data_IF_657223221981
#
_entry.id   IF_657223221981
#
_cell.length_a   1.000
_cell.length_b   1.000
_cell.length_c   1.000
_cell.angle_alpha   90.00
_cell.angle_beta   90.00
_cell.angle_gamma   90.00
#
_symmetry.space_group_name_H-M   'P 1'
#
loop_
_entity.id
_entity.type
_entity.pdbx_description
1 polymer ?
#
# COMPACT_ATOMS: atom_id res chain seq x y z
N UNK A 1 -68.18 18.48 -16.13
CA UNK A 1 -66.76 18.19 -15.29
C UNK A 1 -66.61 16.79 -14.82
N UNK A 2 -67.98 16.72 -13.87
CA UNK A 2 -67.80 15.56 -12.73
C UNK A 2 -67.92 13.49 -13.75
N UNK A 3 -68.41 13.61 -15.13
CA UNK A 3 -67.36 12.72 -15.92
C UNK A 3 -66.03 12.07 -16.36
N UNK A 4 -65.59 13.29 -16.22
CA UNK A 4 -63.63 13.40 -16.19
C UNK A 4 -62.96 12.64 -15.25
N UNK A 5 -63.30 13.07 -14.02
CA UNK A 5 -63.12 12.77 -12.64
C UNK A 5 -63.54 11.08 -12.31
N UNK A 6 -64.36 10.40 -12.54
CA UNK A 6 -64.75 9.41 -12.42
C UNK A 6 -63.88 8.25 -13.53
N UNK A 7 -63.50 8.31 -14.83
CA UNK A 7 -62.89 7.76 -15.68
C UNK A 7 -61.72 8.12 -15.26
N UNK A 8 -60.97 8.70 -14.57
CA UNK A 8 -59.80 8.86 -14.20
C UNK A 8 -59.32 8.32 -12.67
N UNK A 9 -60.08 8.10 -11.76
CA UNK A 9 -60.29 7.53 -10.36
C UNK A 9 -60.27 5.63 -10.95
N UNK A 10 -60.92 5.38 -11.98
CA UNK A 10 -61.40 4.04 -12.60
C UNK A 10 -59.77 3.48 -12.83
N UNK A 11 -59.63 4.60 -13.49
CA UNK A 11 -58.24 4.23 -14.49
C UNK A 11 -56.87 4.11 -13.17
N UNK A 12 -56.59 4.97 -12.33
CA UNK A 12 -56.03 4.70 -11.28
C UNK A 12 -55.78 3.65 -10.72
N UNK A 13 -57.01 2.42 -10.18
CA UNK A 13 -57.61 2.20 -9.35
C UNK A 13 -57.24 0.52 -10.36
N UNK A 14 -57.42 0.74 -11.53
CA UNK A 14 -57.03 -0.56 -12.33
C UNK A 14 -55.39 -0.17 -12.19
N UNK A 15 -54.94 0.72 -13.00
CA UNK A 15 -52.94 0.94 -12.46
C UNK A 15 -52.58 0.44 -11.16
N UNK A 16 -53.40 0.74 -10.53
CA UNK A 16 -52.91 0.13 -8.93
C UNK A 16 -53.06 -1.07 -8.69
N UNK A 17 -53.64 -1.66 -9.19
CA UNK A 17 -54.26 -3.16 -8.95
C UNK A 17 -53.22 -4.06 -9.84
N UNK A 18 -52.79 -3.47 -11.37
CA UNK A 18 -51.70 -3.86 -11.98
C UNK A 18 -50.18 -4.56 -10.96
N UNK A 19 -50.23 -3.21 -10.64
CA UNK A 19 -49.20 -2.75 -9.74
C UNK A 19 -48.94 -3.90 -8.41
N UNK A 20 -50.30 -4.24 -7.85
CA UNK A 20 -50.35 -5.22 -6.83
C UNK A 20 -50.02 -6.90 -7.41
N UNK A 21 -50.94 -6.91 -8.48
CA UNK A 21 -50.54 -8.46 -9.09
C UNK A 21 -49.56 -8.46 -9.46
N UNK A 22 -48.22 -7.18 -9.70
CA UNK A 22 -46.86 -7.78 -10.43
C UNK A 22 -45.97 -8.00 -8.81
N UNK A 23 -46.41 -6.66 -8.12
CA UNK A 23 -45.55 -7.71 -6.85
C UNK A 23 -45.71 -8.75 -6.17
N UNK A 24 -46.63 -9.17 -6.26
CA UNK A 24 -47.21 -10.40 -5.93
C UNK A 24 -47.06 -11.59 -6.73
N UNK A 25 -46.47 -11.86 -7.98
CA UNK A 25 -45.46 -12.42 -8.90
C UNK A 25 -43.96 -11.84 -9.00
N UNK A 26 -44.11 -11.05 -7.75
CA UNK A 26 -42.37 -10.66 -7.98
C UNK A 26 -41.38 -10.57 -9.44
N UNK A 27 -42.12 -10.01 -10.03
CA UNK A 27 -41.47 -10.11 -11.67
C UNK A 27 -41.13 -8.34 -11.50
N UNK A 28 -40.29 -7.88 -11.66
CA UNK A 28 -39.53 -6.42 -11.85
C UNK A 28 -40.21 -6.22 -12.98
N UNK A 29 -40.37 -7.09 -14.24
CA UNK A 29 -40.51 -6.42 -15.56
C UNK A 29 -42.43 -6.07 -15.72
N UNK A 30 -42.68 -6.82 -15.00
CA UNK A 30 -44.36 -6.42 -14.71
C UNK A 30 -44.30 -5.51 -13.65
N UNK A 31 -43.67 -5.00 -12.85
CA UNK A 31 -43.74 -3.66 -11.94
C UNK A 31 -43.39 -2.85 -12.98
N UNK A 32 -42.65 -2.75 -13.64
CA UNK A 32 -42.01 -1.71 -14.57
C UNK A 32 -43.25 -1.20 -15.51
N UNK A 33 -43.79 -2.00 -16.09
CA UNK A 33 -44.61 -1.75 -16.78
C UNK A 33 -46.10 -1.32 -16.21
N UNK A 34 -46.14 -1.79 -15.29
CA UNK A 34 -47.35 -1.28 -14.58
C UNK A 34 -47.07 -0.02 -13.73
N UNK A 35 -45.99 0.59 -13.37
CA UNK A 35 -45.72 1.80 -13.13
C UNK A 35 -45.52 2.83 -14.29
N UNK A 36 -45.31 2.19 -15.12
CA UNK A 36 -45.59 3.23 -16.83
C UNK A 36 -47.55 3.94 -16.42
N UNK A 37 -47.98 2.87 -16.41
CA UNK A 37 -49.51 2.49 -16.82
C UNK A 37 -49.30 3.69 -15.40
N UNK A 38 -49.53 3.47 -14.17
CA UNK A 38 -49.74 4.46 -13.08
C UNK A 38 -49.63 5.79 -13.52
N UNK A 39 -47.96 6.21 -13.44
CA UNK A 39 -47.29 7.27 -13.87
C UNK A 39 -48.30 8.17 -15.07
N UNK A 40 -48.15 7.91 -16.33
CA UNK A 40 -48.85 8.40 -17.12
C UNK A 40 -50.57 9.09 -17.06
N UNK A 41 -50.98 8.10 -16.07
CA UNK A 41 -52.12 8.76 -15.48
C UNK A 41 -52.57 10.00 -14.90
N UNK A 42 -51.34 10.12 -13.65
CA UNK A 42 -52.29 10.76 -12.79
C UNK A 42 -50.58 11.94 -11.85
N UNK A 43 -51.25 12.86 -10.78
CA UNK A 43 -50.73 13.32 -9.67
C UNK A 43 -49.66 12.15 -9.10
N UNK A 44 -48.54 12.22 -9.15
CA UNK A 44 -47.81 10.88 -8.11
C UNK A 44 -47.78 11.58 -6.79
N UNK A 45 -48.00 12.80 -6.43
CA UNK A 45 -47.77 13.18 -4.71
C UNK A 45 -49.02 12.12 -3.76
N UNK A 46 -50.18 11.90 -4.63
CA UNK A 46 -51.56 10.81 -4.00
C UNK A 46 -51.09 9.63 -3.88
N UNK A 47 -49.66 9.16 -4.11
CA UNK A 47 -49.30 7.53 -4.00
C UNK A 47 -48.06 7.44 -3.40
N UNK A 48 -47.83 8.43 -2.60
CA UNK A 48 -46.70 8.09 -1.87
C UNK A 48 -46.39 7.10 -0.68
N UNK A 49 -47.58 7.03 -0.25
CA UNK A 49 -47.67 5.46 0.82
C UNK A 49 -47.95 4.44 0.07
N UNK A 50 -48.33 4.26 -1.29
CA UNK A 50 -48.01 2.63 -2.25
C UNK A 50 -47.23 2.45 -2.47
N UNK A 51 -46.33 3.69 -3.73
CA UNK A 51 -44.82 3.84 -3.70
C UNK A 51 -44.11 3.55 -2.62
N UNK A 52 -43.88 3.82 -1.10
CA UNK A 52 -42.82 3.68 -0.20
C UNK A 52 -43.18 2.50 0.42
N UNK A 53 -44.71 1.82 0.25
CA UNK A 53 -45.12 0.11 0.54
C UNK A 53 -44.49 -0.42 -0.53
N UNK A 54 -44.75 -0.51 -2.07
CA UNK A 54 -43.75 -1.31 -2.95
C UNK A 54 -42.71 -0.69 -3.12
N UNK A 55 -41.84 0.07 -2.59
CA UNK A 55 -40.55 -0.25 -2.30
C UNK A 55 -40.33 -0.84 -1.46
N UNK A 56 -40.52 -1.25 -0.04
CA UNK A 56 -40.25 -1.38 1.24
C UNK A 56 -40.23 -3.11 0.52
N UNK A 57 -41.25 -3.79 -0.10
CA UNK A 57 -41.36 -4.90 -0.85
C UNK A 57 -40.18 -5.48 -1.92
N UNK A 58 -40.13 -4.74 -2.76
CA UNK A 58 -38.97 -5.09 -3.93
C UNK A 58 -37.36 -4.79 -3.42
N UNK A 59 -36.83 -3.88 -2.43
CA UNK A 59 -35.87 -4.28 -2.02
C UNK A 59 -35.71 -5.35 -0.93
N UNK A 60 -36.46 -6.38 -0.84
CA UNK A 60 -36.16 -7.45 -0.44
C UNK A 60 -36.33 -8.45 -1.66
N UNK A 61 -36.43 -8.66 -2.10
CA UNK A 61 -35.97 -9.05 -3.65
C UNK A 61 -34.43 -9.49 -4.40
N UNK A 62 -34.38 -10.94 -4.75
CA UNK A 62 -33.18 -10.93 -6.02
C UNK A 62 -33.03 -9.86 -6.92
N UNK A 63 -32.72 -8.67 -7.11
CA UNK A 63 -33.21 -7.95 -8.25
C UNK A 63 -31.53 -7.91 -9.12
N UNK A 64 -30.80 -8.41 -8.54
CA UNK A 64 -29.29 -8.60 -9.33
C UNK A 64 -29.47 -9.41 -10.95
N UNK A 65 -30.90 -10.04 -10.72
CA UNK A 65 -31.10 -10.74 -12.84
C UNK A 65 -31.42 -9.81 -13.84
N UNK A 66 -32.13 -8.78 -13.16
CA UNK A 66 -32.37 -7.41 -13.83
C UNK A 66 -31.66 -6.06 -13.36
N UNK A 67 -30.29 -5.40 -14.15
CA UNK A 67 -30.25 -4.27 -13.25
C UNK A 67 -30.35 -3.17 -13.68
N UNK A 68 -30.72 -3.19 -15.29
CA UNK A 68 -31.36 -1.84 -15.92
C UNK A 68 -32.49 -2.09 -15.55
N UNK A 69 -33.29 -2.82 -15.61
CA UNK A 69 -34.79 -2.67 -15.04
C UNK A 69 -35.29 -2.25 -13.71
N UNK A 70 -34.70 -3.12 -13.06
CA UNK A 70 -34.35 -2.74 -11.35
C UNK A 70 -33.70 -1.42 -10.97
N UNK A 71 -33.25 -0.77 -11.33
CA UNK A 71 -32.53 0.72 -11.32
C UNK A 71 -33.89 1.41 -11.75
N UNK A 72 -34.64 1.58 -13.08
CA UNK A 72 -35.40 1.84 -13.59
C UNK A 72 -36.88 2.11 -12.62
N UNK A 73 -37.53 0.97 -11.95
CA UNK A 73 -37.63 0.63 -11.42
C UNK A 73 -38.17 1.76 -9.83
N UNK A 74 -36.69 1.17 -9.48
CA UNK A 74 -36.26 2.10 -7.82
C UNK A 74 -36.55 3.11 -7.94
N UNK A 75 -35.91 3.92 -9.09
CA UNK A 75 -36.16 5.23 -9.35
C UNK A 75 -37.20 6.17 -9.32
N UNK A 76 -38.04 4.94 -10.28
CA UNK A 76 -39.22 5.66 -10.43
C UNK A 76 -40.23 5.62 -9.22
N UNK A 77 -40.17 4.90 -8.45
CA UNK A 77 -40.74 4.69 -6.92
C UNK A 77 -40.15 5.83 -5.92
N UNK A 78 -38.63 5.76 -5.92
CA UNK A 78 -38.70 6.66 -4.82
C UNK A 78 -38.82 8.72 -5.19
N UNK A 79 -38.31 8.87 -6.75
CA UNK A 79 -38.80 10.60 -7.24
C UNK A 79 -39.89 10.57 -6.67
N UNK A 80 -40.80 9.92 -6.42
CA UNK A 80 -42.08 10.79 -6.24
C UNK A 80 -42.18 10.70 -4.75
N UNK A 81 -41.44 10.70 -4.18
CA UNK A 81 -41.26 9.81 -2.24
C UNK A 81 -40.94 11.78 -1.57
N UNK A 82 -41.66 12.61 -1.33
CA UNK A 82 -41.96 13.62 -0.98
C UNK A 82 -41.35 13.85 0.74
N UNK A 83 -41.83 12.76 1.26
CA UNK A 83 -41.53 12.72 2.87
C UNK A 83 -39.88 12.69 2.88
N UNK A 84 -39.58 13.43 3.89
CA UNK A 84 -37.90 12.77 4.03
C UNK A 84 -37.94 11.73 4.61
N UNK A 85 -38.15 11.89 6.06
CA UNK A 85 -37.65 10.49 7.23
C UNK A 85 -38.51 9.65 6.40
N UNK A 86 -39.65 9.38 5.52
CA UNK A 86 -39.80 8.08 4.65
C UNK A 86 -38.98 7.74 3.79
N UNK A 87 -38.49 8.75 3.14
CA UNK A 87 -37.68 7.93 1.95
C UNK A 87 -35.74 7.74 2.58
N UNK A 88 -35.94 8.30 3.96
CA UNK A 88 -34.36 8.28 4.87
C UNK A 88 -34.53 6.80 5.31
N UNK A 89 -35.60 6.52 6.30
CA UNK A 89 -36.15 5.21 6.55
C UNK A 89 -35.54 3.64 5.27
N UNK A 90 -36.38 4.08 3.86
CA UNK A 90 -35.54 3.60 3.08
C UNK A 90 -34.63 3.29 2.94
N UNK A 91 -33.68 4.17 2.26
CA UNK A 91 -32.53 4.26 2.38
C UNK A 91 -31.49 3.93 3.36
N UNK A 92 -31.69 3.93 4.75
CA UNK A 92 -31.03 3.17 5.60
C UNK A 92 -31.50 2.01 5.53
N UNK A 93 -32.64 1.09 5.23
CA UNK A 93 -32.99 -0.17 5.10
C UNK A 93 -32.40 -0.91 3.92
N UNK A 94 -31.92 -0.42 2.69
CA UNK A 94 -31.29 -0.48 1.59
C UNK A 94 -29.94 -0.62 1.89
N UNK A 95 -29.44 -0.13 2.36
CA UNK A 95 -27.74 0.31 3.32
C UNK A 95 -27.68 -0.92 4.42
N UNK A 96 -28.86 -1.72 4.96
CA UNK A 96 -28.63 -2.47 5.90
C UNK A 96 -28.87 -4.41 5.10
N UNK A 97 -29.66 -3.91 4.01
CA UNK A 97 -29.94 -5.21 3.53
C UNK A 97 -28.87 -5.51 2.23
N UNK A 98 -27.85 -4.05 1.55
CA UNK A 98 -26.91 -4.06 0.66
C UNK A 98 -26.88 -4.65 -0.58
N UNK A 99 -28.42 -4.81 -0.92
CA UNK A 99 -28.57 -5.13 -2.35
C UNK A 99 -28.01 -4.21 -3.60
N UNK A 100 -27.11 -4.74 -4.20
CA UNK A 100 -26.43 -4.07 -5.27
C UNK A 100 -26.95 -3.14 -6.06
N UNK A 101 -28.09 -3.23 -6.53
CA UNK A 101 -28.72 -1.74 -7.33
C UNK A 101 -29.23 -0.70 -6.61
N UNK A 102 -29.70 -1.47 -5.58
CA UNK A 102 -30.71 -0.51 -4.43
C UNK A 102 -29.94 0.49 -3.94
N UNK A 103 -28.66 -0.08 -3.51
CA UNK A 103 -27.73 0.68 -2.80
C UNK A 103 -27.09 1.91 -3.32
N UNK A 104 -26.79 1.87 -5.03
CA UNK A 104 -26.15 3.07 -5.51
C UNK A 104 -27.03 4.18 -5.49
N UNK A 105 -28.35 3.75 -5.40
CA UNK A 105 -29.49 4.56 -5.83
C UNK A 105 -30.09 5.11 -4.39
N UNK A 106 -29.96 4.90 -3.22
CA UNK A 106 -29.93 4.88 -2.01
C UNK A 106 -28.78 5.97 -1.75
N UNK A 107 -27.80 5.50 -2.01
CA UNK A 107 -26.55 6.47 -2.01
C UNK A 107 -26.76 7.75 -2.18
N UNK A 108 -27.20 7.96 -3.79
CA UNK A 108 -27.54 8.93 -4.89
C UNK A 108 -28.37 9.90 -4.10
N UNK A 109 -29.37 9.39 -3.72
CA UNK A 109 -30.44 10.06 -3.02
C UNK A 109 -29.71 10.46 -1.43
N UNK A 110 -29.15 10.14 -0.51
CA UNK A 110 -28.48 10.27 0.78
C UNK A 110 -27.58 11.51 0.33
N UNK A 111 -27.31 11.69 -0.50
CA UNK A 111 -25.88 12.31 -1.27
C UNK A 111 -26.59 13.87 -1.50
N UNK A 112 -27.69 13.54 -2.38
CA UNK A 112 -28.32 14.71 -2.62
C UNK A 112 -28.74 15.40 -1.37
N UNK A 113 -29.51 14.68 -0.60
CA UNK A 113 -30.22 15.52 0.75
C UNK A 113 -29.26 15.27 1.67
N UNK A 114 -28.28 15.94 1.32
CA UNK A 114 -27.10 15.38 2.70
C UNK A 114 -27.51 14.88 3.95
N UNK A 115 -27.80 13.56 3.70
CA UNK A 115 -27.91 12.36 4.95
C UNK A 115 -26.38 11.94 5.02
N UNK A 116 -26.84 11.63 6.37
CA UNK A 116 -25.84 10.55 6.69
C UNK A 116 -26.40 9.64 7.74
N UNK A 117 -25.37 8.23 8.03
CA UNK A 117 -25.71 7.63 8.54
C UNK A 117 -25.70 7.80 10.27
N UNK A 118 -25.96 7.07 11.03
CA UNK A 118 -25.43 7.40 12.21
C UNK A 118 -24.71 5.99 12.31
N UNK A 119 -23.70 6.48 13.86
CA UNK A 119 -22.55 5.14 14.14
C UNK A 119 -22.73 4.09 14.32
N UNK A 120 -24.32 3.85 14.40
CA UNK A 120 -24.56 2.07 14.59
C UNK A 120 -25.40 1.76 13.51
N UNK A 121 -25.47 2.43 12.29
CA UNK A 121 -26.27 2.41 11.19
C UNK A 121 -24.76 2.02 9.72
N UNK A 122 -23.46 2.85 10.62
CA UNK A 122 -22.48 2.33 9.95
C UNK A 122 -21.59 1.21 9.84
N UNK A 123 -21.86 0.76 11.60
CA UNK A 123 -20.88 -0.54 11.67
C UNK A 123 -22.34 -2.23 11.52
N UNK A 124 -23.61 -1.35 11.11
CA UNK A 124 -24.51 -2.93 10.76
C UNK A 124 -24.60 -3.07 8.95
N UNK A 125 -23.77 -1.64 8.33
CA UNK A 125 -23.79 -1.56 6.96
C UNK A 125 -22.27 -2.44 6.98
N UNK A 126 -21.61 -1.86 7.44
CA UNK A 126 -20.33 -2.50 7.02
C UNK A 126 -20.10 -4.43 8.09
N UNK A 127 -20.85 -4.46 8.05
CA UNK A 127 -20.95 -5.88 8.49
C UNK A 127 -21.44 -6.67 7.66
N UNK A 128 -22.43 -6.19 6.87
CA UNK A 128 -23.51 -6.44 5.82
C UNK A 128 -22.31 -6.60 4.59
N UNK A 129 -21.99 -5.50 4.14
CA UNK A 129 -20.89 -5.27 3.16
C UNK A 129 -19.91 -6.06 2.98
N UNK A 130 -19.06 -6.26 4.04
CA UNK A 130 -17.81 -7.67 4.69
C UNK A 130 -18.54 -9.17 4.34
N UNK A 131 -20.25 -9.37 4.42
CA UNK A 131 -20.93 -10.73 4.08
C UNK A 131 -21.18 -10.38 2.58
N UNK A 132 -21.27 -9.36 1.73
CA UNK A 132 -21.54 -9.21 0.26
C UNK A 132 -20.32 -9.63 -0.19
N UNK A 133 -19.03 -8.95 0.05
CA UNK A 133 -18.14 -9.61 -0.19
C UNK A 133 -17.52 -11.17 -0.16
N UNK A 134 -17.96 -12.12 0.27
CA UNK A 134 -17.41 -13.44 0.29
C UNK A 134 -18.35 -13.94 -0.45
N UNK A 135 -19.40 -13.65 -0.76
CA UNK A 135 -19.99 -13.34 -2.32
C UNK A 135 -20.04 -13.28 -3.67
N UNK A 136 -19.01 -12.27 -3.64
CA UNK A 136 -18.67 -11.73 -4.78
C UNK A 136 -18.53 -12.24 -6.04
N UNK A 137 -17.74 -13.53 -6.03
CA UNK A 137 -17.92 -14.34 -7.49
C UNK A 137 -19.23 -14.89 -7.64
N UNK A 138 -20.47 -14.36 -7.77
CA UNK A 138 -22.18 -14.31 -8.19
C UNK A 138 -22.05 -13.50 -8.56
N UNK A 139 -21.78 -11.72 -8.69
CA UNK A 139 -21.94 -10.93 -8.99
C UNK A 139 -21.04 -10.24 -10.05
N UNK A 140 -22.13 -9.79 -11.11
CA UNK A 140 -21.08 -9.09 -12.31
C UNK A 140 -20.42 -8.22 -11.35
N UNK A 141 -19.11 -8.13 -11.94
CA UNK A 141 -17.85 -7.41 -10.87
C UNK A 141 -17.88 -5.85 -11.87
N UNK A 142 -18.66 -5.22 -12.85
CA UNK A 142 -18.70 -3.94 -12.69
C UNK A 142 -19.70 -3.30 -11.84
N UNK A 143 -20.40 -3.94 -11.73
CA UNK A 143 -22.05 -3.91 -10.64
C UNK A 143 -20.95 -4.14 -9.21
N UNK A 144 -20.65 -5.32 -8.70
CA UNK A 144 -19.71 -5.28 -7.42
C UNK A 144 -18.75 -4.05 -7.73
N UNK A 145 -18.11 -3.77 -8.11
CA UNK A 145 -17.20 -2.49 -8.03
C UNK A 145 -17.52 -0.88 -7.78
N UNK A 146 -19.16 -0.88 -8.80
CA UNK A 146 -19.95 0.32 -8.21
C UNK A 146 -20.55 0.26 -7.17
N UNK A 147 -21.12 -0.81 -6.90
CA UNK A 147 -21.79 -0.96 -5.22
C UNK A 147 -20.64 -1.13 -4.32
N UNK A 148 -19.39 -1.40 -4.14
CA UNK A 148 -18.45 -0.86 -3.28
C UNK A 148 -17.92 0.14 -2.99
N UNK A 149 -18.48 1.31 -4.21
CA UNK A 149 -17.92 2.70 -4.48
C UNK A 149 -18.86 3.56 -4.01
N UNK A 150 -19.84 3.04 -4.06
CA UNK A 150 -21.36 4.11 -3.80
C UNK A 150 -21.18 3.27 -1.91
N UNK A 151 -20.72 2.48 -1.31
CA UNK A 151 -20.66 2.25 0.18
C UNK A 151 -19.61 2.83 0.52
N UNK A 152 -18.31 2.66 0.11
CA UNK A 152 -17.13 4.09 0.66
C UNK A 152 -17.46 5.42 0.78
N UNK A 153 -18.46 5.74 -0.35
CA UNK A 153 -18.53 6.99 -0.02
C UNK A 153 -19.86 7.71 0.68
N UNK A 154 -20.70 7.07 0.89
CA UNK A 154 -21.62 6.85 1.79
C UNK A 154 -21.07 6.90 3.13
N UNK A 155 -20.18 6.36 3.59
CA UNK A 155 -19.16 5.32 4.76
C UNK A 155 -18.80 6.71 4.89
N UNK A 156 -17.80 7.47 4.05
CA UNK A 156 -17.01 8.95 4.20
C UNK A 156 -17.74 9.32 4.58
N UNK A 157 -19.13 10.09 4.07
CA UNK A 157 -19.58 10.92 4.48
C UNK A 157 -20.22 10.85 5.78
N UNK A 158 -20.15 10.16 6.31
CA UNK A 158 -20.59 9.59 7.81
C UNK A 158 -19.80 9.48 8.54
N UNK A 159 -18.72 9.49 7.80
CA UNK A 159 -17.57 10.01 9.21
C UNK A 159 -17.12 8.57 9.36
N UNK A 160 -16.97 7.33 8.48
CA UNK A 160 -16.36 6.20 8.73
C UNK A 160 -14.60 6.40 8.96
N UNK A 161 -13.79 6.01 9.35
CA UNK A 161 -12.22 5.75 10.23
C UNK A 161 -11.86 5.44 9.01
N UNK A 162 -10.85 6.28 8.20
CA UNK A 162 -9.94 6.03 6.80
C UNK A 162 -9.93 4.59 6.39
N UNK A 163 -9.04 4.14 8.02
CA UNK A 163 -7.72 3.02 7.96
C UNK A 163 -9.33 1.74 7.18
N UNK A 164 -10.55 2.12 7.96
CA UNK A 164 -11.66 1.21 7.44
C UNK A 164 -12.25 1.20 6.14
N UNK A 165 -12.26 2.49 5.72
CA UNK A 165 -12.54 2.65 4.45
C UNK A 165 -11.58 2.16 3.01
N UNK A 166 -10.01 2.28 3.36
CA UNK A 166 -8.82 1.73 2.99
C UNK A 166 -9.19 0.08 2.68
N UNK A 167 -9.22 -0.20 4.16
CA UNK A 167 -9.23 -2.21 3.87
C UNK A 167 -10.48 -2.34 3.39
N UNK A 168 -11.70 -1.67 3.05
CA UNK A 168 -12.95 -2.11 2.46
C UNK A 168 -12.63 -2.17 0.53
N UNK A 169 -11.81 -1.01 0.05
CA UNK A 169 -11.33 -0.94 -1.33
C UNK A 169 -10.24 -2.08 -1.83
N UNK A 170 -9.56 -2.37 -0.07
CA UNK A 170 -8.51 -2.82 -0.26
C UNK A 170 -8.34 -4.95 -0.83
N UNK A 171 -9.81 -4.93 0.28
CA UNK A 171 -10.76 -6.38 0.31
C UNK A 171 -11.29 -6.82 -0.78
N UNK A 172 -11.50 -5.81 -1.26
CA UNK A 172 -12.48 -5.73 -2.46
C UNK A 172 -11.72 -6.46 -3.82
N UNK A 173 -10.96 -5.27 -3.63
CA UNK A 173 -9.88 -5.66 -5.04
C UNK A 173 -9.45 -7.02 -5.07
N UNK A 174 -9.23 -8.13 -3.88
CA UNK A 174 -8.74 -9.54 -4.15
C UNK A 174 -9.81 -10.38 -4.97
N UNK A 175 -11.19 -9.87 -4.91
CA UNK A 175 -12.25 -10.42 -5.55
C UNK A 175 -12.28 -10.01 -7.01
N UNK A 176 -11.46 -9.10 -7.33
CA UNK A 176 -11.26 -8.57 -8.76
C UNK A 176 -10.29 -8.56 -9.41
N UNK A 177 -9.59 -9.52 -9.08
CA UNK A 177 -8.00 -9.99 -10.37
C UNK A 177 -7.98 -11.18 -11.39
N UNK A 178 -8.94 -9.76 -12.05
CA UNK A 178 -8.64 -10.17 -13.99
C UNK A 178 -7.99 -9.20 -14.40
N UNK A 179 -6.89 -9.19 -14.97
CA UNK A 179 -5.57 -8.31 -15.88
C UNK A 179 -6.28 -7.52 -17.01
N UNK A 180 -7.34 -7.96 -17.54
CA UNK A 180 -8.06 -7.75 -18.97
C UNK A 180 -9.17 -6.74 -18.53
N UNK A 181 -9.60 -6.54 -17.59
CA UNK A 181 -11.03 -5.44 -17.01
C UNK A 181 -10.74 -3.91 -16.90
N UNK A 182 -12.01 -3.39 -18.25
CA UNK A 182 -12.38 -1.76 -17.70
C UNK A 182 -12.66 -1.97 -16.15
N UNK A 183 -12.30 -0.84 -15.57
CA UNK A 183 -12.33 -0.42 -14.10
C UNK A 183 -13.55 -0.10 -13.80
N UNK A 184 -14.48 0.15 -13.01
CA UNK A 184 -15.54 1.00 -12.98
C UNK A 184 -14.76 2.38 -12.38
N UNK A 185 -15.08 3.78 -13.01
CA UNK A 185 -14.75 5.00 -12.93
C UNK A 185 -14.70 5.85 -11.81
N UNK A 186 -16.05 5.21 -11.03
CA UNK A 186 -16.23 5.62 -9.49
C UNK A 186 -15.76 4.66 -8.20
N UNK A 187 -15.37 3.16 -8.71
CA UNK A 187 -14.27 2.90 -7.91
C UNK A 187 -13.02 3.16 -8.14
N UNK A 188 -12.22 3.29 -9.44
CA UNK A 188 -11.16 4.28 -9.62
C UNK A 188 -11.07 5.66 -8.53
N UNK A 189 -12.24 6.36 -8.58
CA UNK A 189 -12.09 7.19 -7.97
C UNK A 189 -11.89 7.38 -6.49
N UNK A 190 -13.08 6.05 -6.06
CA UNK A 190 -12.91 5.34 -4.44
C UNK A 190 -11.26 5.16 -4.04
N UNK A 191 -10.85 4.61 -5.05
CA UNK A 191 -9.29 3.58 -5.17
C UNK A 191 -8.56 4.74 -4.73
N UNK A 192 -8.83 6.41 -5.78
CA UNK A 192 -7.54 7.22 -5.78
C UNK A 192 -7.96 7.85 -3.97
N UNK A 193 -9.11 7.89 -3.67
CA UNK A 193 -9.57 8.52 -2.46
C UNK A 193 -8.94 8.16 -1.35
N UNK A 194 -9.02 6.46 -1.35
CA UNK A 194 -9.08 5.79 0.41
C UNK A 194 -7.63 4.94 -0.02
N UNK A 195 -6.87 4.72 -1.13
CA UNK A 195 -5.91 4.02 -1.60
C UNK A 195 -5.05 4.22 -2.93
N UNK A 196 -4.62 5.68 -2.48
CA UNK A 196 -3.77 6.22 -3.63
C UNK A 196 -2.59 5.86 -4.14
N UNK A 197 -2.06 4.83 -3.05
CA UNK A 197 -0.82 3.89 -3.84
C UNK A 197 -1.41 2.55 -3.95
N UNK A 198 -2.55 2.41 -4.69
CA UNK A 198 -2.72 0.81 -4.64
C UNK A 198 -2.15 0.64 -6.16
N UNK A 199 -1.56 -0.26 -6.70
CA UNK A 199 -0.57 -1.29 -7.48
C UNK A 199 -1.91 -1.41 -8.81
N UNK A 200 -3.23 -1.29 -8.66
CA UNK A 200 -4.03 -0.75 -9.82
C UNK A 200 -4.33 0.15 -10.32
N UNK A 201 -4.25 0.86 -9.73
CA UNK A 201 -3.79 2.85 -10.20
C UNK A 201 -2.65 2.75 -10.81
N UNK A 202 -1.52 2.38 -10.30
CA UNK A 202 -0.15 1.88 -11.08
C UNK A 202 -0.80 1.60 -13.01
N UNK A 203 -0.98 0.70 -12.87
CA UNK A 203 -1.39 -0.58 -13.95
C UNK A 203 -2.69 0.55 -14.70
N UNK A 204 -3.25 1.20 -14.25
CA UNK A 204 -4.22 1.66 -15.40
C UNK A 204 -3.50 2.98 -16.13
N UNK A 205 -3.33 4.18 -14.97
CA UNK A 205 -2.92 5.17 -15.27
C UNK A 205 -1.53 4.74 -16.14
N UNK A 206 -0.65 3.89 -16.29
CA UNK A 206 0.29 3.45 -17.43
C UNK A 206 -0.17 3.45 -18.60
N UNK A 207 -1.40 3.09 -19.09
CA UNK A 207 -2.34 3.31 -19.99
C UNK A 207 -2.36 4.96 -20.52
N UNK A 208 -2.39 5.61 -19.72
CA UNK A 208 -2.94 7.18 -19.91
C UNK A 208 -1.36 8.54 -19.12
N UNK A 209 -0.62 8.58 -20.00
CA UNK A 209 0.85 9.70 -19.20
C UNK A 209 -0.02 10.82 -18.51
N UNK A 210 1.20 10.96 -17.06
CA UNK A 210 0.96 12.20 -16.98
C UNK A 210 -0.16 12.36 -15.26
N UNK A 211 1.04 12.19 -14.31
CA UNK A 211 0.26 11.58 -12.84
C UNK A 211 -0.48 10.86 -12.13
N UNK A 212 0.76 9.54 -12.03
CA UNK A 212 0.69 8.21 -11.83
C UNK A 212 0.12 8.24 -10.20
N UNK A 213 0.25 9.41 -9.51
CA UNK A 213 -0.80 9.26 -8.03
C UNK A 213 -1.65 10.57 -8.02
N UNK A 214 -2.88 10.17 -8.35
CA UNK A 214 -4.44 10.96 -8.02
C UNK A 214 -4.24 10.86 -6.63
N UNK A 215 -3.42 11.92 -5.53
CA UNK A 215 -3.40 12.89 -4.68
C UNK A 215 -4.01 13.71 -4.34
N UNK A 216 -4.88 14.64 -3.41
CA UNK A 216 -5.44 15.69 -3.56
C UNK A 216 -4.54 16.66 -4.20
N UNK A 217 -5.48 17.76 -5.29
CA UNK A 217 -4.36 18.37 -5.86
C UNK A 217 -3.65 19.39 -5.05
N UNK A 218 -2.80 19.30 -5.09
CA UNK A 218 -1.39 20.38 -3.79
C UNK A 218 -0.86 21.05 -5.08
N UNK A 219 -1.00 22.71 -4.80
CA UNK A 219 -0.16 23.77 -5.57
C UNK A 219 1.13 23.66 -5.18
N UNK A 220 2.04 23.23 -4.02
CA UNK A 220 3.43 22.97 -3.10
C UNK A 220 3.43 21.78 -3.85
N UNK A 221 4.51 22.02 -4.74
CA UNK A 221 5.65 20.55 -4.83
C UNK A 221 5.82 19.94 -3.87
N UNK A 222 6.43 20.91 -2.86
CA UNK A 222 7.31 19.71 -1.48
C UNK A 222 5.86 19.93 -0.77
N UNK A 223 4.66 20.18 -0.28
CA UNK A 223 3.45 19.52 0.26
C UNK A 223 2.78 18.62 -0.40
N UNK A 224 3.20 18.17 -2.06
CA UNK A 224 2.34 16.70 -2.08
C UNK A 224 3.42 15.89 -2.04
N UNK A 225 4.53 15.86 -1.82
CA UNK A 225 6.23 15.05 -1.90
C UNK A 225 5.63 15.11 -0.37
N UNK A 226 5.79 15.63 0.69
CA UNK A 226 5.21 15.00 2.13
C UNK A 226 3.72 13.91 1.99
N UNK A 227 2.89 14.67 1.30
CA UNK A 227 1.77 14.08 1.35
C UNK A 227 2.14 12.02 0.29
N UNK A 228 2.38 12.45 -0.28
CA UNK A 228 3.04 11.16 -1.09
C UNK A 228 4.00 9.89 -0.46
N UNK A 229 4.96 10.46 0.60
CA UNK A 229 5.90 10.07 1.46
C UNK A 229 4.73 9.26 2.93
N UNK A 230 3.86 10.30 3.47
CA UNK A 230 3.32 9.70 4.44
C UNK A 230 2.11 8.37 3.69
N UNK A 231 1.20 8.68 3.06
CA UNK A 231 0.60 7.93 2.83
C UNK A 231 1.08 6.77 2.31
N UNK A 232 2.49 6.63 1.44
CA UNK A 232 3.53 5.23 1.17
C UNK A 232 3.96 4.90 2.06
N UNK A 233 4.19 5.32 3.43
CA UNK A 233 4.49 4.90 4.81
C UNK A 233 3.40 4.38 5.54
N UNK A 234 1.79 4.86 5.63
CA UNK A 234 1.06 4.36 5.81
C UNK A 234 0.84 3.17 5.08
N UNK A 235 0.82 3.03 3.60
CA UNK A 235 0.27 1.67 2.77
C UNK A 235 1.39 0.57 3.04
N UNK A 236 2.72 0.65 3.01
CA UNK A 236 3.36 -0.07 3.37
C UNK A 236 3.47 -1.09 4.85
N UNK A 237 3.27 0.24 5.65
CA UNK A 237 3.21 -0.63 7.19
C UNK A 237 1.76 -0.93 7.14
N UNK A 238 1.30 -0.97 7.24
CA UNK A 238 -0.24 -1.47 7.15
C UNK A 238 -0.48 -2.89 7.22
N UNK A 239 -0.86 -3.53 8.19
CA UNK A 239 -1.03 -5.07 7.89
C UNK A 239 -2.08 -5.61 6.84
N UNK A 240 -2.73 -4.88 6.19
CA UNK A 240 -3.26 -5.63 4.71
C UNK A 240 -2.54 -4.82 3.49
N UNK A 241 -1.93 -3.92 3.68
CA UNK A 241 -1.95 -3.19 2.30
C UNK A 241 -0.58 -3.61 1.51
N UNK A 242 0.53 -3.97 1.83
CA UNK A 242 1.71 -4.42 1.32
C UNK A 242 1.86 -5.62 1.32
N UNK A 243 2.13 -6.50 -0.26
CA UNK A 243 2.29 -8.11 0.13
C UNK A 243 3.39 -7.98 -1.02
N UNK A 244 4.46 -9.41 -0.91
CA UNK A 244 5.60 -9.62 -1.49
C UNK A 244 4.71 -9.53 -2.73
N UNK A 245 3.87 -9.96 -3.71
CA UNK A 245 3.74 -9.93 -4.76
C UNK A 245 3.22 -8.28 -5.59
N UNK A 246 3.69 -7.55 -4.90
CA UNK A 246 2.87 -6.23 -5.49
C UNK A 246 4.48 -5.50 -5.23
N UNK A 247 5.78 -5.88 -5.15
CA UNK A 247 6.93 -5.48 -5.48
C UNK A 247 7.26 -4.62 -6.46
N UNK A 248 7.13 -4.97 -7.66
CA UNK A 248 7.89 -4.28 -9.00
C UNK A 248 6.93 -3.41 -9.20
N UNK A 249 5.09 -3.12 -8.59
CA UNK A 249 3.98 -1.90 -8.68
C UNK A 249 4.75 -1.12 -7.86
N UNK A 250 5.23 -1.67 -6.72
CA UNK A 250 5.45 -0.50 -5.52
C UNK A 250 6.63 0.12 -5.76
N UNK A 251 7.49 -0.48 -6.52
CA UNK A 251 9.51 -0.21 -6.73
C UNK A 251 8.89 0.80 -8.23
N UNK A 252 8.29 0.93 -8.74
CA UNK A 252 7.75 1.84 -9.73
C UNK A 252 7.28 3.02 -9.08
N UNK A 253 6.57 2.78 -8.02
CA UNK A 253 5.59 3.91 -7.04
C UNK A 253 7.03 4.88 -6.28
N UNK A 254 7.97 3.63 -5.48
CA UNK A 254 9.17 4.54 -5.00
C UNK A 254 9.93 5.07 -5.44
N UNK A 255 10.53 4.65 -6.94
CA UNK A 255 11.11 5.45 -7.96
C UNK A 255 10.45 6.64 -8.03
N UNK A 256 9.17 6.96 -8.46
CA UNK A 256 8.83 8.18 -8.63
C UNK A 256 8.37 9.09 -7.74
N UNK A 257 8.24 8.75 -6.62
CA UNK A 257 8.08 9.65 -5.54
C UNK A 257 9.77 10.17 -5.10
N UNK A 258 10.74 9.29 -5.44
CA UNK A 258 12.13 9.55 -5.58
C UNK A 258 12.51 10.40 -6.59
N UNK A 259 12.30 10.49 -7.78
CA UNK A 259 12.15 10.88 -8.88
C UNK A 259 11.48 12.74 -8.32
N UNK A 260 10.45 12.68 -8.37
CA UNK A 260 9.85 13.78 -7.29
C UNK A 260 10.85 14.87 -6.70
N UNK A 261 11.13 13.91 -5.55
CA UNK A 261 11.94 14.22 -4.40
C UNK A 261 13.45 15.16 -5.20
N UNK A 262 13.88 14.48 -5.88
CA UNK A 262 14.94 14.93 -6.73
C UNK A 262 14.94 16.02 -7.37
N UNK A 263 13.95 16.38 -8.03
CA UNK A 263 13.62 17.58 -8.53
C UNK A 263 12.89 18.53 -7.50
N UNK A 264 12.54 18.39 -6.38
CA UNK A 264 12.30 19.65 -5.19
C UNK A 264 13.23 20.64 -5.71
N UNK A 265 13.08 22.01 -5.68
CA UNK A 265 13.63 23.36 -4.91
C UNK A 265 13.88 23.07 -3.71
N UNK A 266 15.00 23.94 -3.10
CA UNK A 266 15.93 23.70 -1.83
C UNK A 266 16.63 22.62 -1.16
N UNK A 267 16.98 22.57 -0.18
CA UNK A 267 17.45 21.56 0.38
C UNK A 267 16.74 20.89 1.64
N UNK A 268 16.87 19.86 2.43
CA UNK A 268 16.16 19.23 4.08
C UNK A 268 16.13 19.40 4.57
N UNK A 269 15.52 20.21 5.71
CA UNK A 269 15.83 20.90 6.89
C UNK A 269 16.24 19.19 8.03
N UNK A 270 16.57 19.44 9.10
CA UNK A 270 16.52 18.77 10.08
C UNK A 270 15.42 18.10 10.06
N UNK A 271 14.38 17.87 10.48
CA UNK A 271 12.96 17.61 10.94
C UNK A 271 12.60 16.99 9.53
N UNK A 272 13.45 16.68 7.99
CA UNK A 272 12.97 15.91 7.84
C UNK A 272 13.58 14.89 7.98
N UNK A 273 14.78 14.46 8.30
CA UNK A 273 15.51 13.25 8.87
C UNK A 273 14.31 12.08 8.94
N UNK A 274 13.76 12.49 9.82
CA UNK A 274 12.94 11.10 9.88
C UNK A 274 11.74 10.86 9.21
N UNK A 275 11.45 12.15 8.74
CA UNK A 275 10.58 11.26 7.61
C UNK A 275 11.30 10.96 6.71
N UNK A 276 12.13 11.13 6.26
CA UNK A 276 12.65 10.34 4.67
C UNK A 276 13.19 9.54 5.54
N UNK A 277 13.79 9.13 6.48
CA UNK A 277 14.44 7.73 7.41
C UNK A 277 13.54 7.05 7.21
N UNK A 278 12.09 6.85 7.71
CA UNK A 278 10.84 5.89 7.65
C UNK A 278 10.61 5.83 6.56
N UNK A 279 10.19 6.91 5.40
CA UNK A 279 10.28 6.35 3.93
C UNK A 279 10.73 5.55 3.46
N UNK A 280 12.31 5.42 4.00
CA UNK A 280 13.33 4.57 3.07
C UNK A 280 13.49 3.17 4.00
N UNK A 281 12.71 3.31 5.25
CA UNK A 281 12.77 2.18 6.06
C UNK A 281 11.30 0.99 5.24
N UNK A 282 10.31 1.99 4.94
CA UNK A 282 8.93 1.32 4.39
C UNK A 282 9.58 1.19 2.63
N UNK A 283 9.97 1.49 2.28
CA UNK A 283 10.29 1.25 0.98
C UNK A 283 11.60 -0.06 1.01
N UNK A 284 12.75 -0.01 1.93
CA UNK A 284 13.49 -1.44 2.18
C UNK A 284 12.83 -2.79 1.81
N UNK A 285 11.49 -2.51 2.34
CA UNK A 285 10.49 -4.03 2.14
C UNK A 285 10.15 -4.16 1.10
N UNK A 286 10.08 -3.39 0.29
CA UNK A 286 9.80 -3.80 -1.74
C UNK A 286 10.56 -4.59 -1.97
N UNK A 287 12.06 -4.31 -1.39
CA UNK A 287 13.29 -5.13 -2.32
C UNK A 287 13.38 -6.92 -1.85
N UNK A 288 12.72 -7.10 -0.81
CA UNK A 288 12.39 -8.24 -0.61
C UNK A 288 11.18 -9.04 -0.88
N UNK A 289 10.60 -8.60 -1.94
CA UNK A 289 9.54 -9.22 -2.28
C UNK A 289 9.61 -9.74 -3.76
N UNK A 290 8.79 -10.46 -4.05
CA UNK A 290 8.45 -11.62 -5.56
C UNK A 290 9.30 -10.38 -6.44
N UNK A 291 9.98 -11.25 -7.84
CA UNK A 291 10.41 -10.14 -8.70
C UNK A 291 11.43 -9.23 -8.64
N UNK A 292 11.99 -8.71 -7.60
CA UNK A 292 13.16 -7.80 -7.11
C UNK A 292 14.31 -8.55 -7.57
N UNK A 293 15.29 -7.96 -8.13
CA UNK A 293 16.26 -8.35 -8.66
C UNK A 293 17.80 -7.45 -7.93
N UNK A 294 18.65 -8.23 -8.75
CA UNK A 294 19.57 -7.02 -8.23
C UNK A 294 20.24 -6.03 -9.08
N UNK A 295 19.39 -5.74 -10.25
CA UNK A 295 19.28 -4.34 -10.78
C UNK A 295 18.91 -3.60 -9.81
N UNK A 296 17.62 -3.79 -9.76
CA UNK A 296 16.36 -2.74 -8.97
C UNK A 296 17.21 -2.16 -7.67
N UNK A 297 17.82 -3.28 -7.05
CA UNK A 297 18.90 -3.14 -5.64
C UNK A 297 19.80 -2.09 -5.86
N UNK A 298 20.70 -2.35 -7.06
CA UNK A 298 21.87 -1.11 -7.07
C UNK A 298 20.93 0.11 -7.87
N UNK A 299 19.90 0.38 -8.20
CA UNK A 299 19.34 1.13 -8.87
C UNK A 299 19.14 2.00 -7.44
N UNK A 300 18.00 1.68 -6.69
CA UNK A 300 17.85 2.30 -4.92
C UNK A 300 18.98 2.41 -4.51
N UNK A 301 20.53 2.02 -4.60
CA UNK A 301 21.98 2.70 -4.09
C UNK A 301 21.70 4.01 -4.98
N UNK A 302 21.40 4.55 -6.13
CA UNK A 302 21.49 5.50 -6.83
C UNK A 302 20.73 6.84 -6.09
N UNK A 303 19.36 6.20 -5.76
CA UNK A 303 18.69 6.83 -5.26
C UNK A 303 18.65 7.10 -3.78
N UNK A 304 19.06 6.55 -2.74
CA UNK A 304 20.05 6.96 -1.62
C UNK A 304 20.88 8.10 -1.66
N UNK A 305 21.58 7.79 -2.59
CA UNK A 305 22.63 8.66 -2.93
C UNK A 305 22.00 10.20 -2.89
N UNK A 306 21.13 10.08 -4.10
CA UNK A 306 20.34 11.24 -4.64
C UNK A 306 19.65 11.84 -3.38
N UNK A 307 19.26 10.90 -2.47
CA UNK A 307 18.20 11.24 -1.59
C UNK A 307 19.09 12.05 -0.56
N UNK A 308 20.08 11.23 -0.02
CA UNK A 308 21.42 12.02 0.60
C UNK A 308 21.88 13.12 -0.04
N UNK A 309 22.03 13.76 -1.32
CA UNK A 309 22.21 14.95 -1.97
C UNK A 309 20.87 16.14 -1.08
N UNK A 310 20.17 15.84 -1.10
CA UNK A 310 19.31 17.04 -0.81
C UNK A 310 19.34 17.26 0.94
N UNK A 311 20.07 16.30 1.04
CA UNK A 311 20.11 17.84 2.60
C UNK A 311 21.52 18.57 2.26
N UNK A 312 21.35 19.50 3.79
CA UNK A 312 22.63 20.15 3.52
C UNK A 312 23.67 19.36 4.25
N UNK A 313 25.48 20.19 3.63
CA UNK A 313 26.24 19.08 3.28
C UNK A 313 26.41 18.47 4.92
N UNK A 314 26.28 19.67 6.29
CA UNK A 314 26.34 19.04 7.45
C UNK A 314 25.25 17.90 7.81
N UNK A 315 24.29 17.65 7.06
CA UNK A 315 23.02 16.81 7.81
C UNK A 315 23.05 15.43 7.06
N UNK A 316 23.38 15.80 5.53
CA UNK A 316 23.92 14.44 4.92
C UNK A 316 24.25 13.09 5.99
N UNK A 317 25.36 13.28 6.75
CA UNK A 317 25.89 11.90 7.55
C UNK A 317 25.14 11.54 8.90
N UNK A 318 24.34 12.54 8.64
CA UNK A 318 23.41 12.70 9.88
C UNK A 318 22.09 11.27 9.61
N UNK A 319 21.73 12.06 8.32
CA UNK A 319 20.39 10.98 7.75
C UNK A 319 21.08 9.65 8.05
N UNK A 320 21.87 9.41 7.31
CA UNK A 320 22.73 8.27 6.98
C UNK A 320 23.07 7.55 8.24
N UNK A 321 22.79 8.16 9.10
CA UNK A 321 23.74 7.70 10.51
C UNK A 321 22.41 7.54 10.93
N UNK A 322 20.85 8.39 10.92
CA UNK A 322 19.63 7.86 11.00
C UNK A 322 19.22 7.10 10.80
N UNK A 323 19.18 6.76 9.46
CA UNK A 323 19.00 5.51 8.95
C UNK A 323 19.35 3.75 9.39
N UNK A 324 20.86 3.97 9.60
CA UNK A 324 21.46 2.83 10.42
C UNK A 324 21.21 2.32 11.84
N UNK A 325 20.62 3.85 12.42
CA UNK A 325 20.09 3.44 14.26
C UNK A 325 19.06 2.93 13.47
N UNK A 326 18.32 3.50 13.25
CA UNK A 326 16.62 2.92 13.33
C UNK A 326 16.90 1.33 12.88
N UNK A 327 17.40 0.89 11.90
CA UNK A 327 17.77 -0.71 11.36
C UNK A 327 18.59 -1.29 12.70
N UNK A 328 19.74 -0.75 13.55
CA UNK A 328 19.98 -1.27 14.34
C UNK A 328 19.23 -1.76 15.68
N UNK A 329 17.58 -0.92 15.63
CA UNK A 329 17.06 -1.35 16.97
C UNK A 329 15.88 -2.15 17.37
N UNK A 330 16.35 -3.00 16.08
CA UNK A 330 15.20 -4.31 15.94
C UNK A 330 14.14 -4.16 16.59
N UNK A 331 13.02 -3.83 16.44
CA UNK A 331 11.72 -4.33 17.35
C UNK A 331 10.65 -4.67 16.25
N UNK A 332 10.66 -4.22 14.75
CA UNK A 332 9.68 -4.96 14.53
C UNK A 332 9.91 -5.24 12.79
N UNK A 333 10.54 -5.47 12.67
CA UNK A 333 10.85 -5.37 10.35
C UNK A 333 12.32 -6.46 10.17
N UNK A 334 12.02 -7.73 10.02
CA UNK A 334 12.92 -8.82 9.23
C UNK A 334 12.94 -8.06 7.76
N UNK A 335 14.28 -7.76 7.39
CA UNK A 335 14.31 -7.45 6.36
C UNK A 335 15.12 -8.32 5.61
N UNK A 336 15.09 -9.04 4.51
CA UNK A 336 15.31 -9.96 3.61
C UNK A 336 16.82 -9.80 2.97
N UNK A 337 16.72 -8.38 2.74
CA UNK A 337 18.08 -7.94 2.23
C UNK A 337 18.77 -6.83 3.18
N UNK A 338 18.68 -7.04 4.66
CA UNK A 338 19.31 -6.05 5.36
C UNK A 338 20.55 -5.66 5.21
N UNK A 339 21.49 -6.74 4.74
CA UNK A 339 22.76 -6.99 4.87
C UNK A 339 23.56 -6.03 3.79
N UNK A 340 22.65 -6.11 2.85
CA UNK A 340 23.00 -5.70 1.57
C UNK A 340 22.57 -3.78 1.32
N UNK A 341 21.45 -3.93 2.58
CA UNK A 341 21.13 -2.38 2.18
C UNK A 341 22.04 -2.32 3.36
N UNK A 342 22.57 -2.60 4.69
CA UNK A 342 23.89 -1.60 5.55
C UNK A 342 24.55 -1.44 4.84
N UNK A 343 24.87 -2.27 4.14
CA UNK A 343 26.29 -2.28 3.19
C UNK A 343 26.18 -1.05 1.87
N UNK A 344 24.95 -0.82 2.15
CA UNK A 344 24.85 0.43 0.58
C UNK A 344 25.04 1.70 1.73
N UNK A 345 24.66 1.72 2.57
CA UNK A 345 24.45 2.75 3.71
C UNK A 345 25.49 3.19 3.74
N UNK A 346 26.70 2.11 4.16
CA UNK A 346 27.89 2.52 4.23
C UNK A 346 28.82 3.30 3.39
N UNK A 347 28.40 2.22 2.13
CA UNK A 347 28.86 2.69 0.65
C UNK A 347 28.92 4.24 0.72
N UNK A 348 27.77 4.36 0.56
CA UNK A 348 26.91 5.99 0.27
C UNK A 348 27.86 6.80 1.52
N UNK A 349 27.57 6.63 2.95
CA UNK A 349 28.86 7.27 3.66
C UNK A 349 30.01 7.43 3.25
N UNK A 350 30.99 6.75 3.14
CA UNK A 350 32.15 6.42 2.78
C UNK A 350 32.38 7.11 1.19
N UNK A 351 31.68 6.99 0.14
CA UNK A 351 31.80 7.93 -1.10
C UNK A 351 31.55 9.57 -0.87
N UNK A 352 30.38 9.90 0.09
CA UNK A 352 30.38 11.43 0.32
C UNK A 352 31.97 11.69 1.61
N UNK A 353 32.43 11.04 2.69
CA UNK A 353 33.84 11.29 3.31
C UNK A 353 35.00 11.80 2.29
N UNK A 354 34.73 11.15 1.08
CA UNK A 354 36.11 12.08 0.27
C UNK A 354 35.77 13.42 -0.18
N UNK A 355 35.05 14.06 -0.58
CA UNK A 355 34.34 14.99 -0.51
C UNK A 355 33.91 16.54 0.99
N UNK A 356 33.78 15.76 2.20
CA UNK A 356 33.46 16.65 2.83
C UNK A 356 33.74 16.03 4.65
N UNK A 357 33.98 17.21 5.01
CA UNK A 357 34.48 17.16 6.60
C UNK A 357 33.40 16.54 7.57
N UNK A 358 32.46 16.81 7.26
CA UNK A 358 31.53 16.80 8.53
C UNK A 358 31.03 15.59 8.71
N UNK A 359 31.56 14.11 7.52
CA UNK A 359 31.28 12.85 7.69
C UNK A 359 32.18 12.52 8.63
N UNK A 360 33.82 12.85 8.85
CA UNK A 360 34.64 12.69 10.04
C UNK A 360 34.60 12.97 10.72
N UNK A 361 33.93 14.17 11.39
CA UNK A 361 32.92 14.07 12.54
C UNK A 361 32.21 13.65 13.30
N UNK A 362 31.39 12.58 12.33
CA UNK A 362 30.18 11.77 12.43
C UNK A 362 31.08 10.41 12.61
N UNK A 363 32.34 9.98 12.16
CA UNK A 363 32.54 8.79 11.87
C UNK A 363 32.59 8.25 13.36
N UNK A 364 32.87 8.94 14.60
CA UNK A 364 32.87 8.00 15.61
C UNK A 364 32.02 7.97 16.15
N UNK A 365 30.68 8.86 15.79
CA UNK A 365 29.36 7.74 16.47
C UNK A 365 28.73 6.88 15.83
N UNK A 366 29.05 7.20 14.21
CA UNK A 366 29.10 6.10 13.19
C UNK A 366 29.47 4.65 13.65
N UNK A 367 30.82 4.20 13.82
CA UNK A 367 31.31 3.13 14.21
C UNK A 367 30.19 2.20 15.07
N UNK A 368 29.95 2.71 16.25
CA UNK A 368 28.96 2.29 17.20
C UNK A 368 27.82 1.78 16.62
N UNK A 369 27.35 2.05 15.53
CA UNK A 369 26.05 1.32 14.71
C UNK A 369 26.35 0.53 13.80
N UNK A 370 27.95 0.48 13.14
CA UNK A 370 28.50 -0.37 12.75
C UNK A 370 28.60 -1.66 12.94
N UNK A 371 28.98 -1.68 14.64
CA UNK A 371 29.43 -2.70 15.36
C UNK A 371 27.98 -3.15 16.17
N UNK A 372 26.72 -2.59 16.32
CA UNK A 372 25.77 -3.21 16.39
C UNK A 372 24.90 -3.75 15.37
N UNK A 373 25.23 -4.15 13.99
CA UNK A 373 24.68 -4.66 13.38
C UNK A 373 25.23 -6.33 13.88
N UNK A 374 24.62 -7.00 13.69
CA UNK A 374 25.21 -8.05 13.82
C UNK A 374 24.50 -9.64 12.84
N UNK A 375 24.90 -10.35 12.52
CA UNK A 375 24.13 -11.36 11.67
C UNK A 375 24.54 -13.14 11.59
N UNK A 376 23.39 -13.60 11.84
CA UNK A 376 23.88 -14.81 12.19
C UNK A 376 24.39 -15.83 11.49
N UNK A 377 24.07 -15.64 9.62
CA UNK A 377 24.55 -15.71 8.47
C UNK A 377 25.76 -15.11 8.18
N UNK A 378 27.33 -15.80 8.21
CA UNK A 378 28.39 -14.68 7.74
C UNK A 378 27.95 -14.75 6.40
N UNK A 379 27.96 -15.78 5.08
CA UNK A 379 27.97 -16.26 4.29
C UNK A 379 26.57 -14.93 3.47
N UNK A 380 25.15 -14.79 4.09
CA UNK A 380 24.85 -13.48 3.43
C UNK A 380 25.10 -12.34 4.16
N UNK A 381 25.81 -12.26 4.75
CA UNK A 381 25.97 -10.57 5.55
C UNK A 381 27.80 -10.62 4.95
N UNK A 382 28.48 -11.18 3.62
CA UNK A 382 29.45 -10.77 3.37
C UNK A 382 29.68 -9.59 2.40
N UNK A 383 28.52 -9.02 1.85
CA UNK A 383 28.62 -7.57 1.28
C UNK A 383 28.69 -6.65 2.54
N UNK A 384 28.37 -6.92 3.66
CA UNK A 384 27.89 -6.29 4.81
C UNK A 384 29.87 -6.06 5.20
N UNK A 385 30.34 -7.27 5.82
CA UNK A 385 31.68 -7.11 6.12
C UNK A 385 32.60 -6.35 5.37
N UNK A 386 32.39 -6.39 4.24
CA UNK A 386 33.53 -6.02 3.14
C UNK A 386 33.01 -4.31 3.03
N UNK A 387 31.90 -3.64 2.99
CA UNK A 387 31.71 -2.77 3.29
C UNK A 387 32.53 -1.68 4.25
N UNK A 388 32.03 -2.66 5.59
CA UNK A 388 33.08 -2.09 6.80
C UNK A 388 34.30 -2.04 6.62
N UNK A 389 35.11 -3.31 6.32
CA UNK A 389 36.65 -2.67 6.13
C UNK A 389 36.79 -2.24 4.83
N UNK A 390 36.05 -2.03 3.74
CA UNK A 390 36.56 -0.88 2.88
C UNK A 390 36.23 0.72 3.70
N UNK A 391 35.26 0.48 4.62
CA UNK A 391 35.42 2.25 5.33
C UNK A 391 36.30 1.91 6.33
N UNK A 392 36.74 1.34 7.08
CA UNK A 392 38.00 1.00 7.54
C UNK A 392 39.34 1.46 6.93
N UNK A 393 39.75 0.97 5.67
CA UNK A 393 40.58 1.38 5.20
C UNK A 393 40.71 2.71 4.47
N UNK A 394 39.50 3.32 4.19
CA UNK A 394 39.61 4.97 3.64
C UNK A 394 39.86 5.68 4.72
N UNK A 395 39.00 5.66 5.77
CA UNK A 395 39.42 6.14 7.28
C UNK A 395 40.75 5.91 7.62
N UNK A 396 41.53 5.25 7.47
CA UNK A 396 43.13 5.41 8.12
C UNK A 396 43.66 5.96 6.94
N UNK A 397 43.16 5.67 5.03
CA UNK A 397 43.76 6.47 4.15
C UNK A 397 43.85 8.22 4.12
N UNK A 398 42.42 8.19 4.83
CA UNK A 398 42.29 10.07 5.19
C UNK A 398 42.81 10.32 6.81
N UNK A 399 43.34 9.24 6.90
CA UNK A 399 44.59 9.78 8.46
C UNK A 399 43.24 10.48 9.30
N UNK A 400 42.06 10.28 9.03
CA UNK A 400 40.81 10.81 10.26
C UNK A 400 41.63 10.22 11.31
N UNK A 401 42.34 10.49 12.63
CA UNK A 401 42.26 10.35 14.09
C UNK A 401 42.73 9.29 14.71
N UNK A 402 44.41 8.76 14.67
CA UNK A 402 44.60 7.94 15.22
C UNK A 402 43.95 6.79 16.53
N UNK A 403 43.45 7.66 17.05
CA UNK A 403 42.90 6.91 18.15
C UNK A 403 41.67 6.64 18.08
N UNK A 404 40.71 6.94 16.99
CA UNK A 404 39.18 6.05 16.22
C UNK A 404 40.17 4.74 15.70
N UNK A 405 40.93 5.42 14.92
CA UNK A 405 41.68 3.91 14.11
C UNK A 405 41.98 2.85 14.68
N UNK A 406 42.79 3.24 16.03
CA UNK A 406 42.67 2.04 17.04
C UNK A 406 41.67 1.64 17.62
N UNK A 407 40.41 2.40 17.97
CA UNK A 407 39.77 1.74 18.77
C UNK A 407 38.89 0.95 17.42
N UNK A 408 38.79 1.03 16.48
CA UNK A 408 38.10 1.06 14.84
C UNK A 408 38.60 -0.76 15.08
N UNK A 409 39.88 -0.87 15.17
CA UNK A 409 40.40 -1.68 14.84
C UNK A 409 40.31 -2.96 15.90
N UNK A 410 40.34 -2.56 16.89
CA UNK A 410 40.25 -3.50 18.41
C UNK A 410 38.70 -4.22 18.23
N UNK A 411 37.47 -2.64 18.30
CA UNK A 411 36.34 -3.17 19.05
C UNK A 411 35.87 -3.76 17.64
N UNK A 412 36.17 -3.39 16.59
CA UNK A 412 35.25 -4.00 15.10
C UNK A 412 35.43 -4.71 14.57
N UNK A 413 36.85 -4.08 13.30
CA UNK A 413 37.38 -5.10 12.50
C UNK A 413 38.28 -6.61 13.02
N UNK A 414 38.71 -6.37 14.10
CA UNK A 414 39.41 -7.39 14.79
C UNK A 414 37.91 -8.93 14.99
N UNK A 415 36.67 -8.30 15.97
CA UNK A 415 36.18 -9.09 16.25
C UNK A 415 35.09 -9.99 14.72
N UNK A 416 35.29 -9.33 14.17
CA UNK A 416 34.13 -9.28 12.37
C UNK A 416 35.32 -10.49 11.99
N UNK A 417 36.51 -9.83 11.68
CA UNK A 417 37.44 -11.06 11.38
C UNK A 417 37.84 -12.42 11.88
N UNK A 418 37.33 -12.41 13.34
CA UNK A 418 37.25 -13.50 14.35
C UNK A 418 36.18 -14.40 13.61
N UNK A 419 34.88 -13.83 13.40
CA UNK A 419 33.48 -14.36 13.19
C UNK A 419 33.67 -15.17 11.68
N UNK A 420 34.31 -14.28 10.54
CA UNK A 420 34.51 -14.94 9.86
C UNK A 420 35.55 -16.07 9.96
N UNK A 421 36.21 -16.16 10.61
CA UNK A 421 37.52 -17.35 10.47
C UNK A 421 36.75 -18.24 11.02
N UNK A 422 36.14 -18.29 12.26
CA UNK A 422 35.28 -19.22 12.90
C UNK A 422 34.30 -20.08 11.89
N UNK A 423 33.44 -19.12 11.32
CA UNK A 423 32.73 -19.90 9.95
C UNK A 423 33.12 -20.67 9.14
N UNK A 424 34.43 -20.16 8.67
CA UNK A 424 35.22 -20.61 7.70
C UNK A 424 35.81 -22.16 7.90
N UNK A 425 36.14 -22.00 9.37
CA UNK A 425 36.43 -23.29 10.05
C UNK A 425 35.38 -24.45 10.06
N UNK A 426 34.16 -24.15 10.10
CA UNK A 426 33.25 -24.82 10.80
C UNK A 426 32.48 -25.45 9.12
N UNK A 427 33.14 -24.40 8.13
CA UNK A 427 32.55 -24.88 6.65
C UNK A 427 33.42 -25.81 6.60
N UNK A 428 34.67 -25.76 6.65
CA UNK A 428 36.62 -26.55 6.40
C UNK A 428 35.78 -27.96 6.90
N UNK A 429 35.31 -27.79 8.13
CA UNK A 429 34.71 -29.03 9.07
C UNK A 429 33.72 -29.77 8.33
N UNK A 430 32.59 -29.01 7.66
CA UNK A 430 31.31 -29.32 7.02
C UNK A 430 31.87 -30.21 5.53
N UNK A 431 33.02 -29.51 4.51
CA UNK A 431 33.49 -30.17 3.36
C UNK A 431 34.15 -31.55 3.81
N UNK A 432 34.75 -31.52 4.74
CA UNK A 432 35.62 -33.15 4.98
C UNK A 432 34.36 -33.91 5.66
N UNK A 433 33.12 -33.47 6.52
CA UNK A 433 32.39 -34.74 6.66
C UNK A 433 31.59 -34.62 5.53
N UNK A 434 31.33 -34.04 4.06
CA UNK A 434 30.78 -34.22 2.86
C UNK A 434 31.71 -35.24 2.41
N UNK A 435 32.81 -34.82 2.30
CA UNK A 435 34.03 -35.90 1.37
C UNK A 435 34.58 -37.10 2.34
N UNK A 436 33.83 -37.49 3.40
CA UNK A 436 33.43 -38.44 4.14
C UNK A 436 32.28 -39.47 3.95
N UNK A 437 31.38 -38.62 3.57
CA UNK A 437 30.19 -39.26 3.18
C UNK A 437 29.46 -38.73 4.18
N UNK A 438 29.33 -38.23 5.38
CA UNK A 438 28.97 -38.19 6.88
C UNK A 438 27.54 -37.41 6.56
N UNK A 439 27.41 -36.82 5.46
CA UNK A 439 26.43 -35.64 5.39
C UNK A 439 24.86 -36.35 4.62
N UNK A 440 23.84 -35.53 5.42
CA UNK A 440 22.66 -35.89 4.87
C UNK A 440 22.25 -35.30 3.72
N UNK A 441 21.16 -35.62 2.55
CA UNK A 441 20.18 -34.80 1.37
C UNK A 441 20.50 -33.24 1.73
N UNK A 442 19.93 -33.16 2.83
CA UNK A 442 19.76 -31.61 3.36
C UNK A 442 20.69 -30.72 3.27
N UNK A 443 21.71 -31.86 3.89
CA UNK A 443 22.79 -31.09 4.57
C UNK A 443 23.93 -31.02 3.42
N UNK A 444 24.33 -32.07 2.49
CA UNK A 444 24.81 -31.68 0.96
C UNK A 444 23.90 -30.71 0.10
N UNK A 445 23.04 -31.03 -0.06
CA UNK A 445 22.64 -29.66 -0.69
C UNK A 445 22.97 -28.34 -0.32
N UNK A 446 22.67 -28.04 0.56
CA UNK A 446 22.82 -26.97 1.23
C UNK A 446 24.69 -26.56 1.21
N UNK A 447 25.56 -27.59 1.46
CA UNK A 447 26.82 -27.96 1.30
C UNK A 447 27.71 -26.86 -0.26
N UNK A 448 27.19 -27.54 -1.04
CA UNK A 448 26.83 -27.39 -2.44
C UNK A 448 26.62 -26.27 -3.17
N UNK A 449 25.79 -25.64 -2.34
CA UNK A 449 25.15 -24.30 -2.93
C UNK A 449 26.52 -22.88 -2.22
N UNK A 450 26.91 -23.02 -1.07
CA UNK A 450 27.88 -22.72 -0.26
C UNK A 450 29.47 -22.56 -1.03
N UNK A 451 29.85 -23.96 -1.73
CA UNK A 451 31.17 -24.23 -2.49
C UNK A 451 31.00 -23.50 -3.56
N UNK A 452 29.95 -23.00 -4.04
CA UNK A 452 29.67 -22.16 -5.32
C UNK A 452 30.03 -20.16 -5.09
N UNK A 453 30.47 -20.34 -4.09
CA UNK A 453 30.61 -18.66 -3.35
C UNK A 453 32.01 -19.03 -3.04
N UNK A 454 32.90 -19.77 -2.60
CA UNK A 454 33.85 -19.81 -2.02
C UNK A 454 34.91 -18.26 -2.28
N UNK A 455 34.63 -18.06 -3.42
CA UNK A 455 35.60 -17.43 -4.07
C UNK A 455 35.43 -15.58 -3.24
N UNK A 456 33.86 -15.10 -3.00
CA UNK A 456 34.20 -14.35 -2.09
C UNK A 456 34.18 -14.61 -0.56
N UNK A 457 34.08 -15.11 -0.03
CA UNK A 457 35.36 -15.44 0.97
C UNK A 457 37.08 -15.02 1.13
N UNK A 458 37.67 -15.26 0.05
CA UNK A 458 38.85 -14.91 -0.51
C UNK A 458 39.03 -13.32 -0.67
N UNK A 459 38.00 -12.82 -1.45
CA UNK A 459 38.06 -11.35 -1.43
C UNK A 459 38.14 -10.60 -0.19
N UNK A 460 36.67 -11.26 0.61
CA UNK A 460 37.00 -10.39 2.05
C UNK A 460 37.95 -10.23 3.49
N UNK A 461 38.92 -11.67 2.65
CA UNK A 461 40.17 -11.62 3.46
C UNK A 461 40.92 -10.72 3.13
N UNK A 462 41.24 -11.13 1.78
CA UNK A 462 42.03 -9.87 1.19
C UNK A 462 41.68 -8.17 1.28
N UNK A 463 39.99 -8.22 1.35
CA UNK A 463 39.93 -6.82 1.86
C UNK A 463 40.09 -6.03 3.68
N UNK A 464 40.37 -7.77 4.11
CA UNK A 464 40.44 -7.19 5.76
C UNK A 464 42.14 -6.91 5.86
N UNK A 465 42.50 -7.81 4.89
CA UNK A 465 44.28 -7.65 5.22
C UNK A 465 44.86 -6.03 4.83
N UNK A 466 44.16 -5.97 3.62
CA UNK A 466 44.21 -4.12 3.26
C UNK A 466 43.92 -3.03 3.86
N UNK A 467 42.93 -3.47 4.65
CA UNK A 467 42.32 -2.48 5.86
C UNK A 467 43.31 -2.50 6.94
N UNK A 468 43.87 -3.90 7.57
CA UNK A 468 44.32 -4.01 8.51
C UNK A 468 45.79 -3.34 8.44
N UNK A 469 46.59 -3.69 7.45
CA UNK A 469 47.59 -3.20 7.17
C UNK A 469 47.37 -1.69 6.69
N UNK A 470 46.47 -0.88 6.26
CA UNK A 470 46.39 0.26 5.90
C UNK A 470 46.00 0.84 7.38
N UNK A 471 45.46 0.24 8.33
CA UNK A 471 45.36 1.08 9.66
C UNK A 471 46.76 1.00 10.70
N UNK A 472 47.13 -0.19 10.50
CA UNK A 472 48.24 -0.51 11.50
C UNK A 472 49.34 0.71 10.98
N UNK A 473 49.41 1.09 9.35
CA UNK A 473 50.89 1.98 8.89
C UNK A 473 50.52 3.32 9.03
N UNK A 474 49.08 3.58 9.46
CA UNK A 474 48.68 4.90 10.09
C UNK A 474 48.90 5.11 12.00
N UNK A 475 48.44 4.15 12.33
CA UNK A 475 48.14 4.33 14.14
C UNK A 475 50.58 4.27 14.46
N UNK A 476 50.52 3.45 13.88
CA UNK A 476 52.17 3.42 14.62
C UNK A 476 53.14 4.56 13.16
#
# INVERSE_FOLDING_TARGET
MDSMEVDNEENVCRSAHRLSKALDRRDIGDVCVALEDLLEGTNADHFEDIFSAALNEIITWEISKAPETSELVLRRLMDPLKNGVKMRQICEKILRMQTVVATRIAVEVMKRENWKLSMEAVQEALKKIVGTMREAGSIDPTEFERHIAANADILKASGAPPHVLTKLIADSIVSLQRPDRHIAPDFVQQLVLNCPFHPLLVLHDLRNTFEVFCIQRVVSPFHRFHLEVDQFNEFVNSKNGYRSSLATSMLFVFENICNRLIHLEGQFETEEIERIADFWLAAFRIFDGDSIGLQETSRAIKLLEATTEKFDVARRPLFLKRLLHKMSLKKEVELGLEAQIVAAIITVFKQQMYDCNYFYEELGSFWPLCARMKYDDVHYAIVYFSAVFVLAKAMAAFRVKKELCRVVYETVMKPMNEQIADYLRVEEIGRKKQASGELNFQQQFIQDQKEAQAGQFTIIECTYKDAEQSILDFIN
#
